data_IF_484198157516
#
_entry.id   IF_484198157516
#
_cell.length_a   1.000
_cell.length_b   1.000
_cell.length_c   1.000
_cell.angle_alpha   90.00
_cell.angle_beta   90.00
_cell.angle_gamma   90.00
#
_symmetry.space_group_name_H-M   'P 1'
#
loop_
_entity.id
_entity.type
_entity.pdbx_description
1 polymer ?
#
# COMPACT_ATOMS: atom_id res chain seq x y z
N UNK A 1 -5.39 -1.87 -15.70
CA UNK A 1 -5.16 -1.16 -14.59
C UNK A 1 -5.37 -1.76 -13.22
N UNK A 2 -4.40 -1.66 -12.54
CA UNK A 2 -4.21 -2.87 -10.93
C UNK A 2 -5.57 -2.23 -10.23
N UNK A 3 -6.27 -3.12 -9.38
CA UNK A 3 -7.48 -2.36 -8.61
C UNK A 3 -7.27 -3.12 -7.00
N UNK A 4 -8.05 -2.23 -5.93
CA UNK A 4 -8.22 -2.86 -5.04
C UNK A 4 -8.54 -4.17 -4.60
N UNK A 5 -9.48 -4.65 -5.10
CA UNK A 5 -9.94 -6.01 -5.40
C UNK A 5 -8.82 -7.06 -5.77
N UNK A 6 -7.99 -6.80 -6.56
CA UNK A 6 -6.69 -7.49 -7.05
C UNK A 6 -5.78 -7.86 -5.83
N UNK A 7 -5.63 -6.77 -4.72
CA UNK A 7 -4.48 -6.21 -3.97
C UNK A 7 -5.52 -7.49 -2.81
N UNK A 8 -7.01 -7.02 -2.58
CA UNK A 8 -7.29 -7.95 -2.09
C UNK A 8 -7.77 -9.76 -1.68
N UNK A 9 -7.85 -9.91 -3.16
CA UNK A 9 -7.91 -11.16 -3.34
C UNK A 9 -6.37 -11.90 -3.70
N UNK A 10 -5.40 -11.52 -3.61
CA UNK A 10 -3.91 -11.54 -3.48
C UNK A 10 -3.50 -11.93 -2.36
N UNK A 11 -4.20 -11.11 -1.05
CA UNK A 11 -3.75 -11.41 -0.27
C UNK A 11 -4.21 -12.55 0.77
N UNK A 12 -5.59 -12.37 0.65
CA UNK A 12 -6.77 -13.89 0.74
C UNK A 12 -6.09 -14.89 0.16
N UNK A 13 -5.60 -14.63 -1.41
CA UNK A 13 -5.55 -16.41 -1.11
C UNK A 13 -4.02 -16.61 -0.99
N UNK A 14 -2.70 -16.13 -0.86
CA UNK A 14 -1.52 -16.00 -0.46
C UNK A 14 -1.49 -16.16 1.03
N UNK A 15 -2.27 -15.25 1.81
CA UNK A 15 -1.79 -15.08 3.74
C UNK A 15 -3.12 -15.84 4.21
N UNK A 16 -4.20 -15.87 3.59
CA UNK A 16 -5.45 -16.14 4.57
C UNK A 16 -5.89 -15.03 5.54
N UNK A 17 -5.08 -13.56 4.87
CA UNK A 17 -5.66 -12.59 5.81
C UNK A 17 -7.02 -12.32 5.41
N UNK A 18 -7.49 -11.91 6.78
CA UNK A 18 -8.95 -11.13 6.43
C UNK A 18 -8.84 -9.20 6.52
N UNK A 19 -9.46 -8.69 5.36
CA UNK A 19 -9.51 -6.98 5.55
C UNK A 19 -9.68 -6.90 6.47
N UNK A 20 -9.24 -5.66 7.11
CA UNK A 20 -9.95 -4.92 8.53
C UNK A 20 -10.13 -3.54 8.15
N UNK A 21 -11.06 -3.21 9.08
CA UNK A 21 -11.38 -1.61 8.56
C UNK A 21 -11.49 -0.75 9.95
N UNK A 22 -10.56 -0.15 10.24
CA UNK A 22 -10.77 0.37 11.61
C UNK A 22 -11.40 1.56 11.64
N UNK A 23 -11.55 2.35 10.44
CA UNK A 23 -11.59 3.74 10.57
C UNK A 23 -13.76 3.48 10.05
N UNK A 24 -14.35 4.25 10.78
CA UNK A 24 -16.22 4.22 10.17
C UNK A 24 -15.95 5.85 9.64
N UNK A 25 -15.36 6.67 9.49
CA UNK A 25 -15.45 7.62 8.71
C UNK A 25 -14.79 7.33 7.22
N UNK A 26 -13.95 6.34 7.23
CA UNK A 26 -13.07 5.92 6.21
C UNK A 26 -13.77 4.98 5.61
N UNK A 27 -14.39 4.28 5.23
CA UNK A 27 -15.06 3.07 5.22
C UNK A 27 -14.20 1.94 3.69
N UNK A 28 -13.80 2.70 2.95
CA UNK A 28 -12.89 2.53 2.12
C UNK A 28 -11.44 2.47 2.04
N UNK A 29 -11.02 2.39 3.73
CA UNK A 29 -9.68 2.45 4.11
C UNK A 29 -9.77 0.94 4.49
N UNK A 30 -8.76 0.04 4.00
CA UNK A 30 -8.24 -0.92 4.56
C UNK A 30 -6.86 -1.45 5.14
N UNK A 31 -7.10 -1.82 6.11
CA UNK A 31 -5.70 -1.97 7.41
C UNK A 31 -5.31 -3.72 7.00
N UNK A 32 -4.26 -4.05 6.28
CA UNK A 32 -3.69 -5.30 6.35
C UNK A 32 -2.67 -6.00 7.06
N UNK A 33 -3.06 -6.78 7.96
CA UNK A 33 -2.34 -7.42 9.67
C UNK A 33 -1.89 -8.66 9.43
N UNK A 34 -0.77 -9.18 10.32
CA UNK A 34 -0.53 -10.12 10.53
C UNK A 34 -1.65 -11.02 11.77
N UNK A 35 -2.33 -12.24 11.79
CA UNK A 35 -2.96 -12.39 12.42
C UNK A 35 -2.39 -12.77 13.99
N UNK A 36 -1.07 -13.35 13.37
CA UNK A 36 -0.63 -13.45 14.85
C UNK A 36 -0.25 -12.32 15.50
N UNK A 37 0.28 -11.48 15.27
CA UNK A 37 0.57 -9.86 16.05
C UNK A 37 0.43 -8.77 15.91
N UNK A 38 -0.83 -8.34 14.79
CA UNK A 38 -1.41 -7.62 14.73
C UNK A 38 -0.81 -6.39 14.09
N UNK A 39 0.67 -6.49 13.53
CA UNK A 39 1.19 -5.59 12.88
C UNK A 39 0.83 -6.18 11.64
N UNK A 40 0.82 -4.26 10.77
CA UNK A 40 0.68 -3.69 9.37
C UNK A 40 1.48 -4.24 8.36
N UNK A 41 1.32 -4.73 7.54
CA UNK A 41 1.74 -4.64 6.16
C UNK A 41 1.70 -4.09 4.86
N UNK A 42 0.29 -3.91 5.25
CA UNK A 42 -0.41 -2.74 4.18
C UNK A 42 -1.25 -2.00 4.67
N UNK A 43 -1.45 -0.81 3.98
CA UNK A 43 -2.86 -0.01 3.79
C UNK A 43 -3.69 0.73 2.85
N UNK A 44 -4.66 0.00 2.63
CA UNK A 44 -4.52 0.24 0.71
C UNK A 44 -6.28 1.72 1.23
N UNK A 45 -6.13 2.98 0.60
CA UNK A 45 -6.70 3.97 0.98
C UNK A 45 -6.98 4.94 -0.44
N UNK A 46 -8.39 5.38 -0.91
CA UNK A 46 -8.79 6.22 -1.58
C UNK A 46 -8.36 7.76 -1.21
N UNK A 47 -7.43 8.75 -1.95
CA UNK A 47 -7.21 10.02 -1.56
C UNK A 47 -7.38 10.53 -2.72
N UNK A 48 -6.84 12.11 -2.39
CA UNK A 48 -6.97 12.88 -3.50
C UNK A 48 -5.37 12.52 -4.12
N UNK A 49 -5.43 13.04 -5.28
CA UNK A 49 -3.94 12.76 -5.58
C UNK A 49 -2.95 14.11 -5.66
N UNK A 50 -3.58 15.00 -4.81
CA UNK A 50 -3.14 16.53 -4.32
C UNK A 50 -2.02 15.63 -3.15
N UNK A 51 -2.27 14.48 -2.35
CA UNK A 51 -1.94 14.36 -1.11
C UNK A 51 -0.45 13.77 -1.25
N UNK A 52 -0.60 13.26 -2.59
CA UNK A 52 0.74 12.46 -3.16
C UNK A 52 1.81 13.77 -3.97
N UNK A 53 1.38 15.05 -3.85
CA UNK A 53 2.16 16.05 -4.51
C UNK A 53 1.98 16.37 -5.86
N UNK A 54 0.85 15.45 -6.31
CA UNK A 54 0.41 15.57 -7.77
C UNK A 54 -0.70 16.92 -8.32
N UNK A 55 -0.51 17.76 -8.82
CA UNK A 55 -1.32 18.83 -9.40
C UNK A 55 -2.57 18.54 -9.83
N UNK A 56 -3.57 17.54 -8.72
CA UNK A 56 -4.97 16.89 -9.05
C UNK A 56 -6.12 16.63 -8.26
N UNK A 57 -7.12 17.04 -8.17
CA UNK A 57 -7.97 16.39 -6.70
C UNK A 57 -8.97 15.61 -7.33
N UNK A 58 -8.08 14.70 -8.42
CA UNK A 58 -8.66 12.99 -8.58
C UNK A 58 -8.66 12.71 -7.45
N UNK A 59 -9.77 11.88 -7.21
CA UNK A 59 -9.84 10.56 -5.53
C UNK A 59 -8.89 9.53 -6.69
N UNK A 60 -7.90 8.67 -6.18
CA UNK A 60 -7.19 7.59 -6.78
C UNK A 60 -6.89 6.65 -5.83
N UNK A 61 -6.94 5.19 -5.99
CA UNK A 61 -6.38 3.86 -5.29
C UNK A 61 -4.69 4.00 -5.24
N UNK A 62 -4.32 3.76 -3.04
CA UNK A 62 -3.34 3.60 -3.25
C UNK A 62 -3.07 2.54 -2.44
N UNK A 63 -1.62 1.87 -1.79
CA UNK A 63 -1.56 1.51 -1.04
C UNK A 63 0.11 1.34 -0.82
N UNK A 64 0.20 1.60 1.27
CA UNK A 64 1.03 1.81 1.58
C UNK A 64 1.51 0.81 2.03
N UNK A 65 2.55 0.60 1.89
CA UNK A 65 3.73 -0.97 2.12
C UNK A 65 4.88 -0.47 3.00
N UNK A 66 5.09 -1.42 3.53
CA UNK A 66 6.86 -1.23 4.71
C UNK A 66 7.78 -1.59 3.51
N UNK A 67 8.92 -0.61 3.23
CA UNK A 67 10.28 -1.23 2.68
C UNK A 67 11.38 -1.21 3.29
N UNK A 68 12.47 -2.04 3.01
CA UNK A 68 13.48 -1.50 3.73
C UNK A 68 14.32 -0.04 3.75
N UNK A 69 14.24 0.45 4.64
CA UNK A 69 15.16 1.05 5.23
C UNK A 69 16.49 2.34 4.00
N UNK A 70 16.92 1.64 3.85
CA UNK A 70 18.24 1.28 2.96
C UNK A 70 17.70 1.41 1.50
N UNK A 71 16.77 1.16 1.05
CA UNK A 71 15.86 1.38 -0.55
C UNK A 71 15.24 2.24 -0.49
N UNK A 72 14.84 3.15 0.10
CA UNK A 72 13.54 3.74 0.14
C UNK A 72 13.95 4.89 -0.61
N UNK A 73 14.94 5.63 -0.94
CA UNK A 73 14.96 6.46 -1.67
C UNK A 73 15.48 6.25 -2.89
N UNK A 74 15.77 4.90 -3.26
CA UNK A 74 15.87 4.49 -4.93
C UNK A 74 14.68 3.70 -5.30
N UNK A 75 13.81 3.37 -4.49
CA UNK A 75 12.20 3.32 -4.63
C UNK A 75 11.24 4.05 -4.82
N UNK A 76 11.49 5.37 -4.39
CA UNK A 76 10.78 6.54 -4.30
C UNK A 76 11.18 7.50 -6.15
N UNK A 77 12.34 7.33 -6.66
CA UNK A 77 12.10 7.21 -8.10
C UNK A 77 11.75 6.44 -9.29
N UNK A 78 11.34 5.29 -8.57
CA UNK A 78 9.96 4.03 -9.47
C UNK A 78 9.00 5.12 -10.29
N UNK A 79 8.24 5.17 -11.13
CA UNK A 79 7.18 5.36 -11.41
C UNK A 79 6.33 4.94 -10.55
N UNK A 80 4.93 5.68 -10.08
CA UNK A 80 3.68 4.96 -9.39
C UNK A 80 4.24 5.05 -7.79
N UNK A 81 5.90 5.23 -7.24
CA UNK A 81 6.12 5.21 -5.95
C UNK A 81 6.41 6.25 -5.14
N UNK A 82 5.33 6.56 -4.41
CA UNK A 82 5.64 8.25 -3.76
C UNK A 82 6.36 8.02 -1.77
N UNK A 83 6.64 9.15 -1.51
CA UNK A 83 6.40 9.52 -0.13
C UNK A 83 5.51 8.56 0.59
N UNK A 84 5.29 8.14 1.82
CA UNK A 84 4.49 7.61 2.31
C UNK A 84 3.74 8.60 3.32
N UNK A 85 2.38 8.57 2.25
CA UNK A 85 0.60 8.84 3.24
C UNK A 85 0.19 8.60 4.57
N UNK A 86 0.20 9.67 5.34
CA UNK A 86 -0.17 8.62 6.76
C UNK A 86 0.84 7.93 7.69
N UNK A 87 1.73 7.42 7.02
CA UNK A 87 2.80 6.22 7.63
C UNK A 87 3.97 7.11 8.03
N UNK A 88 4.73 6.20 8.52
CA UNK A 88 6.52 6.56 8.93
C UNK A 88 7.28 6.45 7.37
N UNK A 89 7.32 7.61 7.41
CA UNK A 89 8.48 8.42 5.44
C UNK A 89 9.27 7.94 5.83
N UNK A 90 10.42 7.07 6.71
CA UNK A 90 11.44 6.38 6.52
C UNK A 90 11.36 5.25 6.35
N UNK A 91 10.35 4.36 6.52
CA UNK A 91 10.18 2.80 6.00
C UNK A 91 8.98 2.39 5.44
N UNK A 92 7.71 3.72 4.69
CA UNK A 92 7.06 2.94 4.52
C UNK A 92 7.36 4.12 3.09
N UNK A 93 6.59 3.59 1.99
CA UNK A 93 6.13 4.29 0.71
C UNK A 93 4.87 4.46 0.24
N UNK A 94 4.01 5.00 -0.82
CA UNK A 94 2.75 5.06 -1.19
C UNK A 94 3.00 4.43 -2.54
N UNK A 95 2.16 3.89 -2.90
CA UNK A 95 1.92 2.84 -4.13
C UNK A 95 0.08 3.96 -5.29
N UNK A 96 0.60 4.37 -6.15
CA UNK A 96 -0.25 4.74 -6.73
C UNK A 96 -0.71 3.47 -7.79
N UNK A 97 -2.02 3.07 -7.66
CA UNK A 97 -2.14 1.72 -8.17
C UNK A 97 -1.67 1.56 -10.17
N UNK A 98 -2.58 2.91 -10.12
CA UNK A 98 -2.69 3.45 -11.64
C UNK A 98 -1.44 3.88 -12.71
N UNK A 99 -0.57 3.79 -11.79
CA UNK A 99 0.75 4.07 -12.12
C UNK A 99 1.76 2.99 -12.69
N UNK A 100 1.62 2.13 -11.24
CA UNK A 100 2.62 0.95 -10.78
C UNK A 100 2.41 0.36 -12.66
N UNK A 101 3.56 -0.60 -12.59
CA UNK A 101 3.65 -0.95 -13.94
C UNK A 101 3.23 -2.05 -14.43
N UNK A 102 2.95 -3.27 -13.61
CA UNK A 102 2.45 -4.62 -13.57
C UNK A 102 1.44 -5.00 -11.79
N UNK A 103 0.75 -6.03 -11.87
CA UNK A 103 0.53 -6.45 -10.62
C UNK A 103 1.51 -7.58 -10.54
N UNK A 104 2.38 -7.35 -10.78
CA UNK A 104 3.62 -8.16 -10.36
C UNK A 104 4.62 -7.75 -9.35
N UNK A 105 4.85 -6.16 -9.90
CA UNK A 105 5.51 -5.22 -9.10
C UNK A 105 4.69 -4.76 -7.62
N UNK A 106 3.59 -4.57 -7.70
CA UNK A 106 2.82 -4.90 -6.22
C UNK A 106 3.11 -5.60 -5.81
N UNK A 107 2.95 -6.99 -5.98
CA UNK A 107 2.76 -8.33 -5.50
C UNK A 107 4.23 -8.62 -4.86
N UNK A 108 4.91 -8.12 -5.72
CA UNK A 108 6.98 -8.05 -4.88
C UNK A 108 6.85 -6.87 -3.38
N UNK A 109 6.05 -5.86 -3.58
CA UNK A 109 5.91 -4.88 -2.83
C UNK A 109 5.48 -5.45 -1.60
N UNK A 110 3.78 -5.89 -1.54
CA UNK A 110 3.46 -6.88 -0.53
C UNK A 110 4.26 -7.47 -0.12
N UNK A 111 4.64 -8.53 -0.63
CA UNK A 111 5.66 -9.84 -0.16
C UNK A 111 6.76 -9.14 0.63
N UNK A 112 7.57 -8.39 -0.14
CA UNK A 112 8.30 -7.86 1.19
C UNK A 112 8.25 -7.29 2.05
N UNK A 113 6.88 -6.30 2.22
CA UNK A 113 6.36 -5.60 3.50
C UNK A 113 5.97 -6.55 4.23
N UNK A 114 5.04 -8.07 3.86
CA UNK A 114 5.15 -8.70 4.58
C UNK A 114 5.50 -9.73 5.17
N UNK A 115 6.97 -10.11 4.64
CA UNK A 115 7.98 -10.73 5.60
C UNK A 115 8.76 -10.29 6.33
N UNK A 116 8.76 -8.20 6.01
CA UNK A 116 9.57 -7.25 6.94
C UNK A 116 8.19 -7.29 8.18
N UNK A 117 7.18 -7.52 8.45
CA UNK A 117 6.56 -7.31 9.32
C UNK A 117 6.23 -8.63 10.18
N UNK A 118 6.17 -9.89 9.38
CA UNK A 118 6.58 -11.11 10.54
C UNK A 118 6.50 -11.08 12.44
#
# INVERSE_FOLDING_TARGET
MITREQVLSYVQQQYGVIPDYPWEKYPNYVALRHQKNGKWFALIMDITADKLGIDSDKVIDVVNVKVEKEFIGSLRQKQGVYEAYHMNKANWVTLYLEELRSIDELIEFIEASYQLTK
#
